data_IF_072859768448
#
_entry.id   IF_072859768448
#
_cell.length_a   1.000
_cell.length_b   1.000
_cell.length_c   1.000
_cell.angle_alpha   90.00
_cell.angle_beta   90.00
_cell.angle_gamma   90.00
#
_symmetry.space_group_name_H-M   'P 1'
#
loop_
_entity.id
_entity.type
_entity.pdbx_description
1 polymer ?
#
# COMPACT_ATOMS: atom_id res chain seq x y z
N UNK A 1 13.20 -40.04 -5.42
CA UNK A 1 14.20 -39.18 -5.98
C UNK A 1 14.94 -38.45 -4.93
N UNK A 2 15.57 -39.20 -4.19
CA UNK A 2 16.00 -38.52 -2.80
C UNK A 2 17.72 -37.69 -3.13
N UNK A 3 17.96 -36.35 -2.90
CA UNK A 3 18.95 -36.06 -2.99
C UNK A 3 19.43 -34.90 -1.94
N UNK A 4 19.87 -35.11 -0.67
CA UNK A 4 20.31 -34.54 -0.09
C UNK A 4 21.83 -33.60 -0.53
N UNK A 5 21.83 -32.73 -0.22
CA UNK A 5 23.47 -31.75 -0.12
C UNK A 5 23.26 -30.73 1.35
N UNK A 6 23.53 -31.00 2.14
CA UNK A 6 23.91 -30.28 3.56
C UNK A 6 25.59 -30.19 2.97
N UNK A 7 26.25 -28.93 3.26
CA UNK A 7 27.25 -28.71 3.93
C UNK A 7 27.67 -27.41 3.46
N UNK A 8 27.94 -26.18 3.99
CA UNK A 8 28.74 -25.00 4.33
C UNK A 8 29.55 -25.01 5.11
N UNK A 9 30.58 -25.17 5.44
CA UNK A 9 31.25 -25.14 7.01
C UNK A 9 31.75 -23.52 7.09
N UNK A 10 31.18 -23.62 8.71
CA UNK A 10 30.84 -22.37 9.85
C UNK A 10 32.31 -21.78 10.53
N UNK A 11 33.29 -21.80 9.44
CA UNK A 11 34.73 -21.16 10.31
C UNK A 11 35.30 -20.13 9.65
N UNK A 12 34.20 -19.13 9.69
CA UNK A 12 35.17 -17.65 9.68
C UNK A 12 34.23 -16.51 10.04
N UNK A 13 33.41 -16.73 11.32
CA UNK A 13 33.48 -15.59 12.28
C UNK A 13 33.89 -15.08 13.87
N UNK A 14 34.34 -14.23 13.89
CA UNK A 14 34.74 -14.13 15.12
C UNK A 14 33.70 -13.99 16.44
N UNK A 15 33.82 -14.80 17.06
CA UNK A 15 33.13 -14.56 18.68
C UNK A 15 33.17 -13.98 19.69
N UNK A 16 32.73 -12.73 19.46
CA UNK A 16 32.62 -11.80 20.04
C UNK A 16 31.20 -12.41 20.99
N UNK A 17 31.45 -13.09 22.14
CA UNK A 17 30.82 -13.22 23.69
C UNK A 17 30.16 -11.47 24.49
N UNK A 18 29.52 -10.94 24.27
CA UNK A 18 29.19 -9.68 24.77
C UNK A 18 28.20 -10.32 26.39
N UNK A 19 28.81 -10.77 27.23
CA UNK A 19 27.40 -11.13 28.60
C UNK A 19 26.79 -9.57 29.27
N UNK A 20 26.14 -9.19 28.73
CA UNK A 20 24.76 -8.40 29.26
C UNK A 20 24.75 -8.61 30.93
N UNK A 21 24.61 -7.39 31.83
CA UNK A 21 24.94 -7.50 32.93
C UNK A 21 23.17 -7.46 33.28
N UNK A 22 22.84 -8.66 34.20
CA UNK A 22 21.48 -8.83 34.97
C UNK A 22 20.95 -7.44 34.90
N UNK A 23 20.04 -7.16 34.91
CA UNK A 23 18.65 -5.38 35.23
C UNK A 23 18.51 -6.48 36.42
N UNK A 24 18.42 -5.63 37.24
CA UNK A 24 17.84 -5.72 39.11
C UNK A 24 16.30 -5.21 38.87
N UNK A 25 15.28 -5.49 38.75
CA UNK A 25 14.10 -4.93 39.22
C UNK A 25 14.35 -4.39 40.46
N UNK A 26 14.29 -3.14 41.10
CA UNK A 26 14.54 -2.45 41.71
C UNK A 26 12.81 -1.76 41.90
N UNK A 27 12.30 -2.43 42.96
CA UNK A 27 10.45 -1.92 43.04
C UNK A 27 10.23 -0.70 43.55
N UNK A 28 9.34 0.03 42.84
CA UNK A 28 8.91 1.29 43.18
C UNK A 28 7.64 1.65 44.28
N UNK A 29 8.50 1.76 45.52
CA UNK A 29 7.52 1.76 46.71
C UNK A 29 7.55 3.83 46.68
N UNK A 30 6.14 4.19 46.36
CA UNK A 30 5.48 5.22 46.60
C UNK A 30 5.37 5.83 48.01
N UNK A 31 5.74 6.67 48.70
CA UNK A 31 5.77 7.44 49.72
C UNK A 31 5.89 9.03 49.55
N UNK A 32 4.89 9.49 49.85
CA UNK A 32 4.40 11.12 49.59
C UNK A 32 5.43 11.48 50.83
N UNK A 33 5.29 13.26 50.89
CA UNK A 33 5.46 13.66 52.50
C UNK A 33 5.94 15.27 52.37
N UNK A 34 4.88 15.95 51.97
CA UNK A 34 5.78 17.50 52.55
C UNK A 34 6.71 18.50 52.05
N UNK A 35 6.75 19.11 50.70
CA UNK A 35 7.88 20.23 50.38
C UNK A 35 7.23 21.73 51.09
N UNK A 36 7.73 22.03 52.11
CA UNK A 36 7.72 22.91 52.67
C UNK A 36 8.16 24.39 52.01
N UNK A 37 7.70 25.83 51.98
CA UNK A 37 8.36 26.68 51.64
C UNK A 37 9.89 27.65 51.39
N UNK A 38 10.13 27.78 49.88
CA UNK A 38 12.10 28.24 50.23
C UNK A 38 11.74 29.40 50.68
N UNK A 39 12.55 29.47 52.00
CA UNK A 39 13.34 31.05 52.27
C UNK A 39 14.56 30.97 51.81
N UNK A 40 14.86 32.33 51.35
CA UNK A 40 15.90 33.38 50.55
C UNK A 40 17.44 33.26 51.58
N UNK A 41 18.31 33.28 50.46
CA UNK A 41 19.66 34.38 50.80
C UNK A 41 20.59 33.03 51.57
N UNK A 42 21.91 32.97 51.32
CA UNK A 42 23.23 33.70 51.72
C UNK A 42 24.28 33.88 50.33
N UNK A 43 24.30 35.29 50.57
CA UNK A 43 25.50 35.95 50.26
C UNK A 43 26.42 35.25 50.78
N UNK A 44 27.53 35.70 49.68
CA UNK A 44 29.10 35.62 50.29
C UNK A 44 29.70 34.92 49.05
N UNK A 45 30.53 35.05 48.44
CA UNK A 45 32.35 36.19 48.28
C UNK A 45 32.23 36.50 46.75
N UNK A 46 32.85 37.39 46.26
CA UNK A 46 33.59 37.89 45.51
C UNK A 46 35.10 37.59 45.28
N UNK A 47 36.02 36.84 44.91
CA UNK A 47 37.37 37.54 44.75
C UNK A 47 38.20 36.03 45.33
N UNK A 48 38.31 35.61 44.02
CA UNK A 48 38.99 34.04 43.42
C UNK A 48 39.17 33.70 42.50
N UNK A 49 39.05 34.30 41.00
CA UNK A 49 38.77 34.20 39.70
C UNK A 49 40.42 33.33 39.59
N UNK A 50 40.51 31.63 39.78
CA UNK A 50 41.23 31.35 40.14
C UNK A 50 41.17 30.45 38.76
N UNK A 51 41.57 31.36 37.52
CA UNK A 51 41.71 30.41 36.25
C UNK A 51 42.19 29.43 36.38
N UNK A 52 41.20 27.98 35.85
CA UNK A 52 41.68 26.88 35.94
C UNK A 52 41.57 26.56 34.48
N UNK A 53 42.89 26.64 33.83
CA UNK A 53 43.35 26.59 32.61
C UNK A 53 43.47 24.84 32.63
N UNK A 54 42.60 24.12 31.54
CA UNK A 54 43.42 22.91 31.55
C UNK A 54 44.42 22.59 31.11
N UNK A 55 44.84 23.12 30.71
CA UNK A 55 46.27 23.04 29.63
C UNK A 55 47.52 23.74 30.52
N UNK A 56 48.78 22.95 30.60
CA UNK A 56 49.49 23.40 31.18
C UNK A 56 50.05 24.61 30.55
N UNK A 57 50.38 25.96 30.90
CA UNK A 57 51.11 26.93 30.24
C UNK A 57 52.45 26.52 29.40
N UNK A 58 52.51 26.27 28.36
CA UNK A 58 53.14 25.78 27.89
C UNK A 58 54.25 26.65 27.41
N UNK A 59 55.49 26.26 27.80
CA UNK A 59 56.88 27.53 28.00
C UNK A 59 57.07 27.22 26.81
N UNK A 60 57.63 28.86 26.02
CA UNK A 60 58.42 29.07 24.77
C UNK A 60 59.23 28.09 24.95
N UNK A 61 59.32 26.99 24.38
CA UNK A 61 60.73 26.44 24.46
C UNK A 61 61.54 27.25 23.16
N UNK A 62 62.68 27.82 23.52
CA UNK A 62 63.58 29.02 22.57
C UNK A 62 64.04 27.52 21.48
N UNK A 63 63.38 27.29 19.84
CA UNK A 63 63.79 26.57 19.45
C UNK A 63 64.90 27.26 18.80
N UNK A 64 65.65 28.10 19.07
CA UNK A 64 66.75 28.46 19.01
C UNK A 64 67.40 29.48 19.73
N UNK A 65 68.51 28.60 19.55
CA UNK A 65 69.91 29.73 20.49
C UNK A 65 70.46 30.45 20.35
N UNK A 66 70.08 31.91 19.92
CA UNK A 66 70.72 33.27 19.38
C UNK A 66 72.08 33.28 19.70
N UNK A 67 72.52 32.93 21.32
CA UNK A 67 73.79 32.94 21.73
C UNK A 67 74.96 32.29 21.07
N UNK A 68 74.86 30.96 21.31
CA UNK A 68 75.61 30.14 20.48
C UNK A 68 76.10 30.45 18.71
N UNK A 69 75.22 30.48 18.31
CA UNK A 69 74.79 30.77 17.04
C UNK A 69 76.01 32.28 16.81
N UNK A 70 75.95 33.33 17.12
CA UNK A 70 76.71 34.31 17.28
C UNK A 70 77.94 34.08 17.75
N UNK A 71 78.50 33.35 18.98
CA UNK A 71 79.38 32.87 19.80
C UNK A 71 80.39 32.03 18.28
N UNK A 72 79.84 31.15 17.86
CA UNK A 72 80.12 30.08 17.12
C UNK A 72 80.48 31.24 15.44
N UNK A 73 80.07 32.09 15.07
CA UNK A 73 80.16 32.76 13.63
C UNK A 73 81.31 34.03 14.15
N UNK A 74 81.13 33.83 15.61
CA UNK A 74 82.43 35.13 16.04
C UNK A 74 83.86 34.18 16.35
N UNK A 75 83.44 32.76 15.93
CA UNK A 75 84.89 31.99 16.49
C UNK A 75 85.52 31.46 15.17
N UNK A 76 84.41 32.00 13.86
CA UNK A 76 84.69 31.54 12.17
C UNK A 76 85.53 32.96 11.66
N UNK A 77 85.74 34.33 12.79
CA UNK A 77 86.11 35.17 12.49
C UNK A 77 85.42 36.49 11.69
N UNK A 78 84.01 35.85 11.97
CA UNK A 78 83.10 37.31 12.02
C UNK A 78 83.22 38.39 12.95
N UNK A 79 83.12 39.44 12.67
CA UNK A 79 82.67 40.48 13.81
C UNK A 79 81.23 40.32 14.68
N UNK A 80 81.51 40.89 15.66
CA UNK A 80 80.28 40.86 16.43
C UNK A 80 79.26 41.72 15.89
N UNK A 81 79.06 42.36 15.24
CA UNK A 81 77.92 43.05 14.43
C UNK A 81 77.38 42.71 13.33
N UNK A 82 78.40 41.93 12.44
CA UNK A 82 77.99 40.97 11.67
C UNK A 82 77.54 39.71 12.24
N UNK A 83 78.09 39.18 12.97
CA UNK A 83 76.90 37.77 13.55
C UNK A 83 75.77 37.89 14.10
N UNK A 84 75.81 39.30 14.98
CA UNK A 84 74.20 39.93 15.35
C UNK A 84 73.54 40.13 14.38
N UNK A 85 74.00 40.54 13.33
CA UNK A 85 72.92 41.17 11.99
C UNK A 85 72.21 39.71 11.19
N UNK A 86 73.36 39.13 10.76
CA UNK A 86 72.69 37.93 10.46
C UNK A 86 72.19 36.83 11.38
N UNK A 87 72.44 36.69 12.61
CA UNK A 87 71.48 35.91 13.42
C UNK A 87 70.09 36.54 13.06
N UNK A 88 69.59 37.78 13.57
CA UNK A 88 68.79 38.34 12.92
C UNK A 88 67.55 37.99 11.95
N UNK A 89 68.89 37.91 10.46
CA UNK A 89 67.80 37.93 9.47
C UNK A 89 67.61 36.58 9.60
N UNK A 90 68.32 35.75 9.85
CA UNK A 90 68.11 33.87 10.27
C UNK A 90 66.71 34.21 11.32
N UNK A 91 66.95 34.70 12.30
CA UNK A 91 65.63 34.88 12.79
C UNK A 91 64.60 35.10 12.31
N UNK A 92 64.26 35.91 11.69
CA UNK A 92 63.28 36.47 10.50
C UNK A 92 62.63 35.08 9.88
N UNK A 93 63.54 34.77 8.88
CA UNK A 93 63.21 33.53 8.15
C UNK A 93 62.70 32.48 9.18
N UNK A 94 62.84 32.09 10.20
CA UNK A 94 62.79 31.16 11.39
C UNK A 94 61.58 31.10 11.33
N UNK A 95 60.96 32.42 11.85
CA UNK A 95 59.62 32.72 12.08
C UNK A 95 58.80 32.60 11.08
N UNK A 96 59.35 32.78 10.22
CA UNK A 96 58.34 32.99 8.59
C UNK A 96 57.94 31.58 8.36
N UNK A 97 59.30 30.92 8.07
CA UNK A 97 58.86 29.43 8.30
C UNK A 97 58.03 28.91 9.30
N UNK A 98 57.96 29.14 10.45
CA UNK A 98 57.09 28.30 11.50
C UNK A 98 55.80 29.06 11.30
N UNK A 99 55.53 29.89 10.86
CA UNK A 99 53.89 30.42 10.62
C UNK A 99 53.59 29.84 9.38
N UNK A 100 54.19 29.71 8.37
CA UNK A 100 53.62 29.01 7.41
C UNK A 100 53.35 27.35 7.76
N UNK A 101 54.30 26.75 8.70
CA UNK A 101 54.31 25.47 8.58
C UNK A 101 52.95 25.35 9.80
N UNK A 102 52.84 26.26 10.51
CA UNK A 102 52.00 26.06 11.28
C UNK A 102 50.38 26.70 11.00
N UNK A 103 50.20 27.31 9.75
CA UNK A 103 48.98 27.88 9.24
C UNK A 103 48.09 26.22 8.67
N UNK A 104 49.23 25.67 8.44
CA UNK A 104 48.45 24.29 7.42
C UNK A 104 48.33 23.17 8.78
N UNK A 105 48.98 22.96 9.51
CA UNK A 105 48.88 22.07 10.40
C UNK A 105 47.80 22.30 11.86
N UNK A 106 47.27 21.30 12.18
CA UNK A 106 46.31 21.01 13.38
C UNK A 106 46.91 20.11 14.35
N UNK A 107 46.62 21.06 15.40
CA UNK A 107 46.56 20.04 16.80
C UNK A 107 46.29 18.63 16.66
N UNK A 108 47.47 17.55 17.67
CA UNK A 108 46.78 16.47 17.37
C UNK A 108 45.68 16.51 18.42
N UNK A 109 45.38 17.31 19.12
CA UNK A 109 44.11 17.16 20.18
C UNK A 109 43.02 17.44 19.30
N UNK A 110 42.87 18.73 18.66
CA UNK A 110 41.66 18.66 17.52
C UNK A 110 41.54 17.74 16.38
N UNK A 111 42.52 17.29 15.91
CA UNK A 111 42.50 16.18 15.12
C UNK A 111 41.68 14.62 15.78
N UNK A 112 42.10 14.67 16.81
CA UNK A 112 41.43 13.57 17.65
C UNK A 112 40.18 13.96 18.06
N UNK A 113 39.70 15.15 18.74
CA UNK A 113 37.98 15.47 18.84
C UNK A 113 37.23 15.44 17.23
N UNK A 114 37.52 16.24 15.79
CA UNK A 114 36.89 15.81 15.24
C UNK A 114 36.72 14.19 14.85
N UNK A 115 37.74 13.42 14.61
CA UNK A 115 37.37 12.22 14.67
C UNK A 115 36.78 11.78 15.52
N UNK A 116 36.62 11.78 16.58
CA UNK A 116 35.82 11.22 18.02
C UNK A 116 33.96 12.07 17.29
N UNK A 117 34.41 13.44 17.01
CA UNK A 117 32.25 13.37 16.96
C UNK A 117 32.05 12.43 15.88
N UNK A 118 33.00 12.41 14.57
CA UNK A 118 32.76 11.62 13.36
C UNK A 118 32.10 10.45 13.88
N UNK A 119 33.05 9.76 14.55
CA UNK A 119 32.65 8.55 15.26
C UNK A 119 31.29 8.91 15.56
N UNK A 120 30.90 9.09 16.50
CA UNK A 120 29.85 9.32 17.09
C UNK A 120 28.75 9.65 16.16
N UNK A 121 28.57 10.00 15.37
CA UNK A 121 27.89 10.62 14.15
C UNK A 121 27.51 9.68 13.55
N UNK A 122 28.79 9.31 12.81
CA UNK A 122 28.73 7.91 12.12
C UNK A 122 27.68 6.42 13.09
N UNK A 123 28.26 6.55 14.64
CA UNK A 123 27.13 5.65 15.36
C UNK A 123 25.46 5.98 15.29
N UNK A 124 25.42 7.28 15.48
CA UNK A 124 24.14 7.40 15.20
C UNK A 124 22.97 7.94 14.36
N UNK A 125 23.64 8.06 13.21
CA UNK A 125 23.34 8.02 11.63
C UNK A 125 22.67 6.21 11.60
N UNK A 126 23.89 5.72 11.72
CA UNK A 126 23.55 4.20 11.62
C UNK A 126 22.60 3.22 12.30
N UNK A 127 22.46 3.69 13.73
CA UNK A 127 21.28 3.49 14.57
C UNK A 127 19.86 4.29 13.84
N UNK A 128 20.15 5.47 13.54
CA UNK A 128 18.67 6.39 12.84
C UNK A 128 18.31 5.32 11.68
N UNK A 129 19.46 4.97 11.06
CA UNK A 129 18.87 4.44 9.18
C UNK A 129 18.80 2.88 9.67
N UNK A 130 18.99 2.50 11.07
CA UNK A 130 18.68 1.13 10.73
C UNK A 130 16.88 0.87 11.58
N UNK A 131 17.03 1.84 12.59
CA UNK A 131 15.90 2.26 13.21
C UNK A 131 14.23 2.66 11.83
N UNK A 132 14.36 3.27 11.49
CA UNK A 132 14.30 3.88 10.19
C UNK A 132 13.81 3.00 9.04
N UNK A 133 14.59 2.21 8.48
CA UNK A 133 14.68 0.50 7.37
C UNK A 133 13.62 -0.15 7.96
N UNK A 134 14.16 -0.56 9.37
CA UNK A 134 13.25 -1.74 10.33
C UNK A 134 12.23 -1.22 10.74
N UNK A 135 11.27 0.28 10.86
CA UNK A 135 9.88 1.16 10.23
C UNK A 135 9.27 0.96 9.40
N UNK A 136 9.74 1.39 8.21
CA UNK A 136 9.32 0.92 6.77
C UNK A 136 9.91 -0.26 5.97
N UNK A 137 10.18 -1.29 6.83
CA UNK A 137 10.08 -2.62 6.53
C UNK A 137 8.99 -3.64 6.67
N UNK A 138 8.66 -3.09 8.34
CA UNK A 138 7.76 -3.46 9.00
C UNK A 138 6.37 -2.70 8.17
N UNK A 139 6.14 -1.23 8.44
CA UNK A 139 4.72 -0.68 7.75
C UNK A 139 4.71 -1.14 6.35
N UNK A 140 5.76 -1.39 5.35
CA UNK A 140 5.10 -1.83 4.16
C UNK A 140 4.90 -3.19 4.00
N UNK A 141 5.30 -4.21 4.87
CA UNK A 141 4.57 -5.52 5.26
C UNK A 141 3.74 -5.60 5.78
N UNK A 142 3.03 -4.76 6.75
CA UNK A 142 2.05 -4.62 7.47
C UNK A 142 1.20 -4.24 6.29
N UNK A 143 0.75 -3.10 5.05
CA UNK A 143 0.38 -2.57 3.92
C UNK A 143 0.40 -3.95 3.40
N UNK A 144 1.05 -4.33 2.80
CA UNK A 144 1.23 -5.87 2.22
C UNK A 144 0.25 -6.62 2.70
N UNK A 145 0.40 -6.70 3.84
CA UNK A 145 -0.72 -7.91 4.68
C UNK A 145 -2.09 -7.64 4.30
N UNK A 146 -2.28 -6.13 4.82
CA UNK A 146 -3.84 -5.67 4.73
C UNK A 146 -4.39 -5.54 3.26
N UNK A 147 -3.87 -5.74 2.45
CA UNK A 147 -4.29 -5.32 0.93
C UNK A 147 -4.59 -6.49 0.13
N UNK A 148 -3.64 -7.91 0.50
CA UNK A 148 -3.66 -9.28 0.38
C UNK A 148 -4.81 -9.93 1.18
N UNK A 149 -5.14 -9.02 2.18
CA UNK A 149 -6.51 -9.69 2.59
C UNK A 149 -7.92 -8.94 2.26
N UNK A 150 -7.20 -7.82 1.85
CA UNK A 150 -8.75 -6.96 1.22
C UNK A 150 -9.00 -7.30 -0.07
N UNK A 151 -7.86 -8.06 -0.81
CA UNK A 151 -7.93 -8.65 -2.41
C UNK A 151 -8.40 -9.70 -2.13
N UNK A 152 -8.46 -10.98 -1.03
CA UNK A 152 -8.80 -12.31 -1.00
C UNK A 152 -10.44 -11.84 -0.72
N UNK A 153 -10.81 -10.90 0.15
CA UNK A 153 -12.22 -10.84 1.28
C UNK A 153 -12.95 -10.22 -0.66
N UNK A 154 -12.42 -9.04 -1.44
CA UNK A 154 -13.26 -8.67 -2.67
C UNK A 154 -13.22 -9.62 -3.57
N UNK A 155 -12.36 -11.01 -3.70
CA UNK A 155 -12.73 -11.41 -4.24
C UNK A 155 -13.79 -12.84 -3.88
N UNK A 156 -13.98 -12.93 -3.24
CA UNK A 156 -14.71 -13.86 -2.06
C UNK A 156 -16.52 -13.34 -2.08
N UNK A 157 -16.58 -12.10 -1.89
CA UNK A 157 -17.43 -11.45 -2.25
C UNK A 157 -18.29 -11.50 -3.68
N UNK A 158 -17.21 -11.15 -4.59
CA UNK A 158 -17.13 -11.14 -6.08
C UNK A 158 -17.81 -12.26 -6.86
N UNK A 159 -17.29 -13.36 -5.74
CA UNK A 159 -17.56 -14.98 -6.65
C UNK A 159 -18.76 -15.14 -5.62
N UNK A 160 -19.33 -14.56 -4.79
CA UNK A 160 -20.85 -14.88 -4.30
C UNK A 160 -21.61 -14.16 -4.94
N UNK A 161 -21.64 -12.70 -5.21
CA UNK A 161 -22.76 -11.96 -5.77
C UNK A 161 -22.37 -12.58 -7.52
N UNK A 162 -21.44 -13.17 -8.36
CA UNK A 162 -21.57 -13.22 -9.40
C UNK A 162 -22.51 -15.00 -9.33
N UNK A 163 -22.30 -15.37 -8.41
CA UNK A 163 -23.04 -16.67 -8.10
C UNK A 163 -24.48 -16.20 -7.67
N UNK A 164 -24.75 -15.35 -6.85
CA UNK A 164 -26.36 -15.20 -6.32
C UNK A 164 -27.06 -14.59 -8.03
N UNK A 165 -26.17 -13.59 -8.89
CA UNK A 165 -26.70 -13.12 -10.12
C UNK A 165 -27.12 -13.68 -10.96
N UNK A 166 -26.12 -15.23 -11.21
CA UNK A 166 -26.72 -16.29 -11.90
C UNK A 166 -27.21 -17.17 -11.42
N UNK A 167 -27.77 -17.21 -10.48
CA UNK A 167 -28.57 -18.21 -9.62
C UNK A 167 -30.22 -17.38 -10.43
N UNK A 168 -30.29 -16.39 -9.70
CA UNK A 168 -31.39 -14.72 -10.11
C UNK A 168 -31.65 -15.46 -11.54
N UNK A 169 -30.43 -14.66 -13.04
CA UNK A 169 -31.22 -15.28 -14.21
C UNK A 169 -31.35 -16.59 -14.43
N UNK A 170 -31.00 -17.43 -13.65
CA UNK A 170 -31.34 -18.72 -14.16
C UNK A 170 -32.78 -18.86 -13.73
N UNK A 171 -33.07 -18.53 -12.46
CA UNK A 171 -34.50 -18.61 -11.95
C UNK A 171 -35.28 -17.71 -12.78
N UNK A 172 -35.26 -16.93 -13.33
CA UNK A 172 -35.93 -15.88 -14.14
C UNK A 172 -36.19 -16.63 -15.25
N UNK A 173 -35.44 -17.21 -15.92
CA UNK A 173 -35.06 -17.61 -17.12
C UNK A 173 -36.27 -18.99 -17.04
N UNK A 174 -35.91 -19.78 -16.00
CA UNK A 174 -37.23 -20.36 -15.97
C UNK A 174 -38.67 -20.06 -15.74
N UNK A 175 -38.64 -19.16 -15.13
CA UNK A 175 -40.09 -18.69 -14.32
C UNK A 175 -40.96 -18.07 -16.11
N UNK A 176 -39.84 -17.61 -16.25
CA UNK A 176 -40.42 -16.95 -18.17
C UNK A 176 -40.79 -18.33 -19.03
N UNK A 177 -40.10 -18.97 -19.13
CA UNK A 177 -40.27 -20.50 -19.55
C UNK A 177 -41.30 -21.11 -19.63
N UNK A 178 -41.79 -20.85 -17.91
CA UNK A 178 -42.96 -21.34 -17.15
C UNK A 178 -44.04 -20.55 -18.10
N UNK A 179 -44.07 -18.98 -17.90
CA UNK A 179 -44.82 -18.02 -18.24
C UNK A 179 -45.69 -18.26 -19.81
N UNK A 180 -44.31 -18.47 -20.67
CA UNK A 180 -44.25 -18.67 -22.09
C UNK A 180 -45.22 -20.07 -22.08
N UNK A 181 -44.86 -21.04 -21.49
CA UNK A 181 -45.49 -22.55 -22.05
C UNK A 181 -47.00 -22.16 -21.09
N UNK A 182 -47.24 -21.78 -20.74
CA UNK A 182 -48.55 -21.23 -20.24
C UNK A 182 -49.59 -20.22 -20.76
N UNK A 183 -48.79 -19.24 -21.37
CA UNK A 183 -49.45 -18.66 -22.34
C UNK A 183 -49.20 -19.29 -23.95
N UNK A 184 -48.82 -20.49 -24.23
CA UNK A 184 -48.79 -21.40 -25.10
C UNK A 184 -50.37 -22.30 -25.28
N UNK A 185 -50.01 -22.74 -23.70
CA UNK A 185 -51.50 -23.66 -23.74
C UNK A 185 -52.79 -22.90 -23.57
N UNK A 186 -52.77 -21.67 -22.97
CA UNK A 186 -54.04 -20.83 -23.32
C UNK A 186 -54.38 -20.51 -24.38
N UNK A 187 -53.18 -20.25 -25.69
CA UNK A 187 -53.69 -19.68 -26.89
C UNK A 187 -54.23 -21.20 -27.49
N UNK A 188 -53.43 -22.32 -27.33
CA UNK A 188 -54.33 -23.54 -27.34
C UNK A 188 -55.52 -23.80 -27.05
N UNK A 189 -55.89 -23.53 -26.11
CA UNK A 189 -57.04 -23.84 -25.57
C UNK A 189 -58.17 -23.04 -26.35
N UNK A 190 -57.34 -21.51 -26.65
CA UNK A 190 -58.78 -20.55 -27.48
C UNK A 190 -58.53 -21.11 -28.55
N UNK A 191 -57.80 -21.32 -28.95
CA UNK A 191 -58.22 -22.24 -30.73
C UNK A 191 -59.06 -23.17 -31.07
N UNK A 192 -58.86 -24.07 -30.14
CA UNK A 192 -59.61 -25.40 -29.84
C UNK A 192 -61.51 -24.84 -29.42
N UNK A 193 -61.26 -23.65 -28.81
CA UNK A 193 -62.88 -22.88 -28.73
C UNK A 193 -62.85 -22.24 -30.03
N UNK A 194 -62.42 -22.15 -30.73
CA UNK A 194 -62.76 -21.11 -32.10
C UNK A 194 -63.11 -22.09 -32.94
N UNK A 195 -62.34 -23.24 -32.88
CA UNK A 195 -62.34 -24.68 -33.84
C UNK A 195 -63.98 -25.25 -33.50
N UNK A 196 -63.93 -25.68 -32.07
CA UNK A 196 -65.58 -26.19 -32.17
C UNK A 196 -66.57 -25.19 -32.00
N UNK A 197 -66.30 -23.40 -32.13
CA UNK A 197 -67.54 -22.46 -32.88
C UNK A 197 -67.77 -23.00 -33.94
N UNK A 198 -66.57 -22.75 -34.79
CA UNK A 198 -66.83 -22.84 -36.14
C UNK A 198 -67.29 -24.33 -36.86
N UNK A 199 -67.06 -25.40 -36.54
CA UNK A 199 -67.27 -26.64 -36.33
C UNK A 199 -69.23 -26.71 -35.92
N UNK A 200 -69.38 -25.94 -35.20
CA UNK A 200 -71.01 -26.03 -34.87
C UNK A 200 -71.78 -25.06 -35.54
N UNK A 201 -70.81 -24.02 -35.95
CA UNK A 201 -71.70 -22.89 -37.08
C UNK A 201 -71.74 -23.54 -38.43
N UNK A 202 -70.54 -24.66 -39.11
CA UNK A 202 -70.86 -25.37 -39.98
C UNK A 202 -71.92 -26.37 -40.12
N UNK A 203 -71.76 -27.13 -38.85
CA UNK A 203 -73.12 -28.16 -38.76
C UNK A 203 -74.15 -27.44 -39.17
N UNK A 204 -75.12 -26.18 -38.43
CA UNK A 204 -75.67 -25.35 -38.46
C UNK A 204 -76.40 -25.53 -39.94
N UNK A 205 -75.35 -24.73 -40.41
CA UNK A 205 -74.84 -24.27 -41.76
C UNK A 205 -75.70 -25.44 -42.38
N UNK A 206 -74.86 -26.74 -42.23
CA UNK A 206 -75.15 -27.94 -43.38
C UNK A 206 -76.97 -28.36 -42.99
N UNK A 207 -77.06 -28.00 -41.70
CA UNK A 207 -78.94 -28.26 -41.35
C UNK A 207 -79.58 -27.40 -42.28
N UNK A 208 -79.27 -26.49 -42.19
CA UNK A 208 -79.83 -25.47 -43.01
C UNK A 208 -80.23 -25.84 -44.48
N UNK A 209 -78.86 -26.08 -44.88
CA UNK A 209 -78.67 -26.75 -46.08
C UNK A 209 -79.67 -27.55 -46.70
N UNK A 210 -79.58 -28.64 -45.44
CA UNK A 210 -80.75 -29.92 -46.09
C UNK A 210 -82.39 -29.36 -45.63
N UNK A 211 -82.66 -28.48 -44.75
CA UNK A 211 -83.92 -27.91 -44.67
C UNK A 211 -84.19 -27.00 -45.88
N UNK A 212 -83.57 -26.48 -46.27
CA UNK A 212 -83.33 -25.75 -47.62
C UNK A 212 -83.69 -26.93 -49.00
N UNK A 213 -82.90 -27.86 -48.91
CA UNK A 213 -83.14 -28.80 -49.79
C UNK A 213 -84.47 -29.28 -49.78
N UNK A 214 -84.93 -29.49 -48.62
CA UNK A 214 -86.36 -30.04 -48.35
C UNK A 214 -87.54 -29.51 -48.56
N UNK A 215 -87.48 -28.52 -48.38
CA UNK A 215 -88.65 -27.27 -48.71
C UNK A 215 -88.24 -26.90 -50.28
N UNK A 216 -87.57 -26.84 -51.08
CA UNK A 216 -87.15 -26.72 -52.54
C UNK A 216 -88.03 -28.64 -53.55
N UNK A 217 -87.47 -29.68 -52.57
CA UNK A 217 -88.17 -30.80 -52.98
C UNK A 217 -89.56 -31.19 -52.92
N UNK A 218 -90.03 -30.28 -52.02
CA UNK A 218 -91.86 -29.87 -51.56
C UNK A 218 -92.38 -28.79 -52.07
N UNK A 219 -91.27 -27.72 -52.85
CA UNK A 219 -92.51 -26.89 -53.57
C UNK A 219 -92.24 -27.36 -54.94
N UNK A 220 -91.31 -28.33 -55.50
CA UNK A 220 -91.39 -29.16 -56.66
C UNK A 220 -92.55 -30.11 -56.67
N UNK A 221 -92.77 -30.81 -55.58
CA UNK A 221 -94.03 -31.53 -55.81
C UNK A 221 -94.95 -30.91 -55.66
N UNK A 222 -95.01 -29.94 -55.11
CA UNK A 222 -96.67 -29.17 -54.81
C UNK A 222 -96.64 -28.43 -56.81
N UNK A 223 -95.73 -27.68 -57.20
CA UNK A 223 -95.94 -27.30 -58.51
C UNK A 223 -96.00 -28.50 -59.52
N UNK A 224 -95.63 -29.61 -59.72
CA UNK A 224 -96.36 -30.99 -60.24
C UNK A 224 -97.19 -31.20 -60.14
N UNK A 225 -97.88 -31.52 -58.40
CA UNK A 225 -98.97 -32.01 -58.35
C UNK A 225 -99.84 -31.17 -59.03
N UNK A 226 -99.88 -29.18 -58.75
CA UNK A 226 -101.03 -28.52 -59.29
C UNK A 226 -101.20 -28.63 -61.09
N UNK A 227 -99.63 -28.94 -61.60
CA UNK A 227 -100.16 -28.80 -63.17
C UNK A 227 -100.44 -29.68 -63.84
N UNK A 228 -100.45 -31.27 -62.93
CA UNK A 228 -100.92 -32.23 -62.89
C UNK A 228 -102.88 -32.01 -62.57
N UNK A 229 -102.89 -31.51 -61.93
CA UNK A 229 -104.60 -31.14 -61.56
C UNK A 229 -105.24 -30.12 -62.23
N UNK A 230 -104.31 -29.13 -63.13
CA UNK A 230 -104.70 -28.11 -63.77
C UNK A 230 -104.71 -28.97 -65.27
N UNK A 231 -103.79 -29.78 -65.69
CA UNK A 231 -104.01 -30.85 -66.68
C UNK A 231 -104.63 -31.69 -67.13
N UNK A 232 -105.35 -32.38 -65.91
CA UNK A 232 -106.28 -32.94 -65.53
C UNK A 232 -107.71 -32.37 -65.52
N UNK A 233 -107.76 -31.03 -65.11
CA UNK A 233 -108.73 -30.21 -64.85
C UNK A 233 -109.28 -29.65 -66.43
N UNK A 234 -108.22 -29.22 -67.26
CA UNK A 234 -108.67 -28.82 -68.52
C UNK A 234 -108.88 -29.80 -69.26
N UNK A 235 -108.18 -31.40 -69.52
CA UNK A 235 -108.97 -32.07 -69.95
C UNK A 235 -110.21 -32.64 -69.98
N UNK A 236 -110.94 -32.34 -68.46
CA UNK A 236 -112.28 -32.71 -68.27
C UNK A 236 -113.29 -31.44 -69.00
N UNK A 237 -112.82 -30.52 -69.07
CA UNK A 237 -113.32 -29.16 -69.55
C UNK A 237 -113.56 -29.41 -71.26
N UNK A 238 -112.74 -29.84 -71.88
CA UNK A 238 -112.12 -30.33 -73.09
C UNK A 238 -113.41 -31.39 -73.98
N UNK A 239 -113.61 -32.30 -73.48
CA UNK A 239 -114.72 -33.67 -72.97
C UNK A 239 -116.22 -33.30 -72.65
#
# INVERSE_FOLDING_TARGET
MATAVSTLPSFLLPRLSWTAPAARQGAVRHNGINATKPSRSLLQQPGLRRAFHASAPRRRDHHFDTLKFVQRLQGEGFTEEQSVAMMKVLNDVIEESIQNLTRTMVLREDAAKATYTQKVDFATLRSELLSADSTESNATRSAHERLTNDIAKLNNRLKDEIGRTQASVRLDLNLEKGRIREEAVSQELRIKETETKIEQEAGALRQQLEMVKFQTLQWLIGVCTGFAALMLGAWRLLM
#
